data_IF_973310856096
#
_entry.id   IF_973310856096
#
_cell.length_a   1.000
_cell.length_b   1.000
_cell.length_c   1.000
_cell.angle_alpha   90.00
_cell.angle_beta   90.00
_cell.angle_gamma   90.00
#
_symmetry.space_group_name_H-M   'P 1'
#
loop_
_entity.id
_entity.type
_entity.pdbx_description
1 polymer ?
#
# COMPACT_ATOMS: atom_id res chain seq x y z
N UNK A 1 -9.47 11.95 -0.62
CA UNK A 1 -9.72 11.14 0.38
C UNK A 1 -8.98 11.70 2.09
N UNK A 2 -10.48 11.37 3.00
CA UNK A 2 -9.91 11.56 4.43
C UNK A 2 -9.72 11.13 5.11
N UNK A 3 -7.90 11.45 5.69
CA UNK A 3 -7.15 10.45 6.74
C UNK A 3 -7.62 11.37 8.10
N UNK A 4 -7.68 10.63 8.59
CA UNK A 4 -8.55 10.57 9.85
C UNK A 4 -7.80 9.53 10.93
N UNK A 5 -7.47 10.34 12.33
CA UNK A 5 -6.74 9.51 13.29
C UNK A 5 -6.87 8.26 14.02
N UNK A 6 -8.46 8.36 13.12
CA UNK A 6 -8.76 6.67 13.10
C UNK A 6 -8.32 5.73 11.78
N UNK A 7 -8.05 6.70 11.18
CA UNK A 7 -7.29 5.41 9.69
C UNK A 7 -5.90 4.72 10.01
N UNK A 8 -5.75 4.78 11.20
CA UNK A 8 -4.65 4.76 11.50
C UNK A 8 -4.31 3.97 12.37
N UNK A 9 -3.88 2.51 12.33
CA UNK A 9 -4.21 1.51 13.45
C UNK A 9 -2.81 0.33 13.60
N UNK A 10 -2.45 0.60 14.40
CA UNK A 10 -1.05 -0.28 14.83
C UNK A 10 -1.13 -1.08 16.11
N UNK A 11 0.05 -1.92 15.84
CA UNK A 11 -0.66 -3.40 16.75
C UNK A 11 -0.30 -3.06 17.87
N UNK A 12 -0.49 -1.80 18.87
CA UNK A 12 -0.32 -1.71 20.08
C UNK A 12 -1.68 -1.21 20.57
N UNK A 13 -2.06 -0.44 19.60
CA UNK A 13 -3.84 -0.19 19.65
C UNK A 13 -5.02 -1.10 19.42
N UNK A 14 -4.60 -1.97 18.84
CA UNK A 14 -5.36 -3.28 18.58
C UNK A 14 -5.18 -3.96 20.02
N UNK A 15 -3.97 -4.46 20.27
CA UNK A 15 -4.07 -5.45 21.52
C UNK A 15 -4.17 -4.39 22.72
N UNK A 16 -4.34 -2.82 22.77
CA UNK A 16 -4.50 -2.40 24.22
C UNK A 16 -6.17 -2.26 24.12
N UNK A 17 -6.96 -2.29 23.17
CA UNK A 17 -8.22 -2.28 22.67
C UNK A 17 -8.66 -3.47 23.17
N UNK A 18 -7.99 -4.59 23.13
CA UNK A 18 -8.23 -6.60 23.54
C UNK A 18 -8.03 -6.22 24.80
N UNK A 19 -7.32 -6.33 25.66
CA UNK A 19 -6.77 -6.07 26.76
C UNK A 19 -7.50 -5.22 27.49
N UNK A 20 -8.49 -4.35 27.53
CA UNK A 20 -9.08 -3.03 28.02
C UNK A 20 -10.64 -4.02 28.15
N UNK A 21 -10.97 -4.95 27.00
CA UNK A 21 -12.42 -5.18 26.84
C UNK A 21 -12.49 -6.34 27.63
N UNK A 22 -10.89 -7.11 27.65
CA UNK A 22 -10.65 -8.27 28.68
C UNK A 22 -10.78 -7.92 30.01
N UNK A 23 -10.35 -6.65 30.57
CA UNK A 23 -10.66 -6.19 31.52
C UNK A 23 -11.88 -5.89 32.67
N UNK A 24 -12.50 -5.14 31.37
CA UNK A 24 -13.99 -4.90 31.12
C UNK A 24 -15.30 -6.44 31.62
N UNK A 25 -14.77 -7.36 31.01
CA UNK A 25 -15.39 -8.95 31.07
C UNK A 25 -15.83 -8.90 29.90
N UNK A 26 -15.75 -8.24 28.71
CA UNK A 26 -16.45 -8.49 27.28
C UNK A 26 -16.48 -9.43 26.78
N UNK A 27 -15.71 -10.47 27.34
CA UNK A 27 -15.64 -11.74 26.57
C UNK A 27 -16.32 -12.79 27.75
N UNK A 28 -17.06 -12.33 28.88
CA UNK A 28 -17.68 -12.93 29.20
C UNK A 28 -16.71 -14.63 29.79
N UNK A 29 -15.70 -14.17 30.53
CA UNK A 29 -14.66 -15.33 31.57
C UNK A 29 -13.79 -16.17 30.12
N UNK A 30 -14.39 -16.13 28.81
CA UNK A 30 -13.76 -16.93 27.95
C UNK A 30 -12.29 -16.35 27.30
N UNK A 31 -11.74 -17.44 27.09
CA UNK A 31 -9.93 -17.11 27.05
C UNK A 31 -9.69 -16.50 25.40
N UNK A 32 -9.27 -15.29 25.43
CA UNK A 32 -8.60 -14.64 24.40
C UNK A 32 -7.66 -15.41 23.53
N UNK A 33 -7.60 -15.35 22.07
CA UNK A 33 -7.13 -15.82 21.33
C UNK A 33 -6.83 -14.38 20.37
N UNK A 34 -5.57 -14.79 19.67
CA UNK A 34 -5.54 -14.46 18.38
C UNK A 34 -7.10 -14.55 17.58
N UNK A 35 -6.80 -15.60 16.83
CA UNK A 35 -8.26 -15.66 16.40
C UNK A 35 -9.48 -16.47 17.13
N UNK A 36 -10.59 -15.70 16.79
CA UNK A 36 -11.26 -14.68 16.40
C UNK A 36 -11.06 -13.29 17.05
N UNK A 37 -10.33 -13.27 18.33
CA UNK A 37 -10.41 -11.86 18.81
C UNK A 37 -9.82 -10.69 18.56
N UNK A 38 -8.31 -10.86 18.04
CA UNK A 38 -7.63 -10.07 17.65
C UNK A 38 -7.89 -9.76 16.39
N UNK A 39 -8.35 -10.91 15.08
CA UNK A 39 -8.52 -10.36 14.00
C UNK A 39 -9.94 -10.06 14.05
N UNK A 40 -11.08 -10.28 14.79
CA UNK A 40 -12.18 -9.57 14.87
C UNK A 40 -11.91 -7.78 15.03
N UNK A 41 -11.00 -7.52 15.98
CA UNK A 41 -10.96 -5.99 16.29
C UNK A 41 -10.24 -5.12 14.79
N UNK A 42 -9.30 -5.89 14.40
CA UNK A 42 -8.32 -5.71 13.02
C UNK A 42 -9.80 -5.52 12.24
N UNK A 43 -10.65 -6.49 11.67
CA UNK A 43 -11.42 -6.61 10.83
C UNK A 43 -12.61 -5.56 11.10
N UNK A 44 -12.84 -5.13 12.91
CA UNK A 44 -13.46 -3.67 12.78
C UNK A 44 -13.09 -2.69 12.52
N UNK A 45 -11.64 -2.41 12.02
CA UNK A 45 -11.29 -1.42 11.52
C UNK A 45 -11.37 -1.34 10.12
N UNK A 46 -11.06 -2.29 9.72
CA UNK A 46 -11.90 -2.21 7.69
C UNK A 46 -13.12 -1.86 7.75
N UNK A 47 -13.72 -2.44 8.99
CA UNK A 47 -15.62 -1.96 7.98
C UNK A 47 -15.68 -0.47 8.89
N UNK A 48 -15.00 -0.02 9.62
CA UNK A 48 -14.74 1.44 10.56
C UNK A 48 -14.54 2.58 9.25
N UNK A 49 -15.59 2.74 8.34
CA UNK A 49 -15.78 4.14 8.00
C UNK A 49 -16.80 4.93 7.94
N UNK A 50 -16.67 5.83 8.73
CA UNK A 50 -17.81 6.70 9.80
C UNK A 50 -18.46 7.64 8.71
N UNK A 51 -17.90 7.37 7.24
CA UNK A 51 -18.97 7.97 6.08
C UNK A 51 -19.50 6.99 5.44
N UNK A 52 -19.66 5.72 5.71
CA UNK A 52 -20.07 4.33 4.84
C UNK A 52 -21.51 4.73 3.49
N UNK A 53 -21.92 5.68 3.70
CA UNK A 53 -23.13 5.80 3.13
C UNK A 53 -22.26 6.91 1.33
N UNK A 54 -21.07 7.28 1.60
CA UNK A 54 -20.59 8.02 0.84
C UNK A 54 -19.25 7.83 0.13
N UNK A 55 -18.82 6.59 0.95
CA UNK A 55 -17.38 6.09 0.04
C UNK A 55 -17.81 4.64 -0.97
N UNK A 56 -17.70 4.89 -1.80
CA UNK A 56 -17.50 3.99 -2.86
C UNK A 56 -16.47 2.56 -2.70
N UNK A 57 -15.61 3.01 -2.70
CA UNK A 57 -14.08 2.81 -2.77
C UNK A 57 -13.03 3.13 -1.09
N UNK A 58 -12.89 2.06 -0.32
CA UNK A 58 -11.62 1.88 0.64
C UNK A 58 -10.54 1.42 0.30
N UNK A 59 -9.13 1.97 0.68
CA UNK A 59 -8.31 2.15 0.58
C UNK A 59 -7.46 1.44 1.69
N UNK A 60 -7.40 0.18 1.74
CA UNK A 60 -6.17 -0.35 3.26
C UNK A 60 -4.95 -0.88 2.98
N UNK A 61 -4.26 -0.17 3.91
CA UNK A 61 -2.43 -0.56 3.37
C UNK A 61 -2.38 -1.53 4.90
N UNK A 62 -1.60 -2.41 4.43
CA UNK A 62 -1.18 -3.44 5.66
C UNK A 62 0.20 -3.13 5.02
N UNK A 63 1.21 -2.27 6.37
CA UNK A 63 2.32 -2.75 6.35
C UNK A 63 3.18 -4.15 7.09
N UNK A 64 4.65 -4.13 6.52
CA UNK A 64 5.24 -4.87 6.55
C UNK A 64 5.70 -6.06 5.44
N UNK A 65 6.71 -6.75 5.87
CA UNK A 65 6.98 -7.87 4.99
C UNK A 65 5.83 -9.14 4.94
N UNK A 66 5.79 -9.41 3.62
CA UNK A 66 4.99 -10.91 4.02
C UNK A 66 5.92 -11.92 4.46
N UNK A 67 5.24 -12.46 5.30
CA UNK A 67 5.83 -13.65 6.21
C UNK A 67 6.35 -13.29 7.70
N UNK A 68 6.64 -11.61 7.76
CA UNK A 68 6.90 -10.93 9.18
C UNK A 68 5.73 -11.51 9.90
N UNK A 69 6.26 -12.12 11.88
CA UNK A 69 5.50 -12.46 12.24
C UNK A 69 4.53 -11.00 13.04
N UNK A 70 4.87 -9.95 12.66
CA UNK A 70 3.88 -8.92 13.07
C UNK A 70 3.02 -8.67 12.41
N UNK A 71 2.97 -8.96 10.94
CA UNK A 71 1.61 -8.41 9.98
C UNK A 71 0.89 -10.09 10.16
N UNK A 72 1.44 -10.86 10.85
CA UNK A 72 0.20 -12.37 10.61
C UNK A 72 -0.88 -12.02 11.00
N UNK A 73 -1.28 -11.25 12.26
CA UNK A 73 -2.37 -11.45 12.57
C UNK A 73 -3.08 -10.28 11.39
N UNK A 74 -2.44 -9.70 11.19
CA UNK A 74 -3.59 -8.53 9.85
C UNK A 74 -3.75 -9.45 8.72
N UNK A 75 -2.42 -10.08 8.38
CA UNK A 75 -2.73 -10.97 6.94
C UNK A 75 -3.83 -11.69 7.10
N UNK A 76 -4.14 -12.56 8.11
CA UNK A 76 -5.47 -13.33 8.53
C UNK A 76 -6.54 -13.16 8.87
N UNK A 77 -6.90 -11.63 9.48
CA UNK A 77 -7.66 -10.80 9.71
C UNK A 77 -8.06 -9.65 7.84
N UNK A 78 -7.07 -9.34 7.43
CA UNK A 78 -7.35 -9.73 5.53
C UNK A 78 -8.17 -10.38 4.76
N UNK A 79 -6.99 -12.09 5.02
CA UNK A 79 -8.02 -12.98 4.66
C UNK A 79 -9.52 -13.84 5.19
N UNK A 80 -10.13 -13.63 6.49
CA UNK A 80 -11.02 -13.81 6.78
C UNK A 80 -11.81 -12.54 6.85
N UNK A 81 -11.72 -11.08 6.28
CA UNK A 81 -12.44 -10.43 5.61
C UNK A 81 -12.69 -10.61 4.31
N UNK A 82 -11.75 -10.62 3.26
CA UNK A 82 -11.91 -11.07 1.87
C UNK A 82 -12.94 -12.23 2.05
N UNK A 83 -13.37 -12.96 2.58
CA UNK A 83 -14.29 -14.54 2.53
C UNK A 83 -15.42 -13.80 3.06
N UNK A 84 -15.35 -12.55 3.75
CA UNK A 84 -16.70 -12.20 4.44
C UNK A 84 -17.47 -11.23 3.20
N UNK A 85 -16.69 -10.24 2.81
CA UNK A 85 -17.17 -9.30 2.15
C UNK A 85 -17.36 -10.05 0.27
N UNK A 86 -16.44 -10.89 -0.19
CA UNK A 86 -16.57 -11.54 -1.28
C UNK A 86 -15.09 -11.04 -1.87
N UNK A 87 -14.58 -11.70 -2.76
CA UNK A 87 -14.13 -11.65 -3.79
C UNK A 87 -13.91 -10.50 -4.57
N UNK A 88 -15.27 -10.28 -5.18
CA UNK A 88 -15.57 -9.17 -5.98
C UNK A 88 -15.97 -7.88 -5.27
N UNK A 89 -16.03 -8.16 -4.21
CA UNK A 89 -15.56 -6.41 -3.34
C UNK A 89 -14.37 -6.12 -2.45
N UNK A 90 -13.57 -7.19 -2.77
CA UNK A 90 -12.17 -7.06 -2.07
C UNK A 90 -11.12 -7.39 -3.16
N UNK A 91 -9.85 -6.53 -3.65
CA UNK A 91 -9.12 -7.34 -4.10
C UNK A 91 -7.58 -6.41 -3.74
N UNK A 92 -6.86 -7.72 -3.72
CA UNK A 92 -5.47 -7.64 -3.20
C UNK A 92 -3.87 -6.95 -4.05
N UNK A 93 -3.82 -5.95 -4.02
CA UNK A 93 -2.78 -5.44 -4.73
C UNK A 93 -1.44 -5.47 -3.74
N UNK A 94 -0.70 -6.54 -4.30
CA UNK A 94 0.61 -7.15 -3.26
C UNK A 94 1.75 -6.38 -4.34
N UNK A 95 2.18 -5.30 -3.24
CA UNK A 95 3.94 -4.50 -3.66
C UNK A 95 4.93 -5.65 -3.38
N UNK A 96 5.80 -5.64 -4.40
CA UNK A 96 7.33 -6.69 -4.65
C UNK A 96 8.42 -5.65 -5.15
N UNK A 97 9.57 -6.42 -4.68
CA UNK A 97 10.30 -5.75 -5.29
C UNK A 97 11.18 -6.56 -6.30
N UNK A 98 11.97 -6.01 -7.46
CA UNK A 98 12.53 -7.01 -8.40
C UNK A 98 14.01 -6.06 -8.51
N UNK A 99 14.56 -6.75 -7.85
CA UNK A 99 16.54 -5.73 -7.40
C UNK A 99 17.00 -6.10 -9.32
N UNK A 100 17.75 -5.34 -9.44
CA UNK A 100 18.96 -5.78 -10.44
C UNK A 100 19.91 -5.95 -9.68
N UNK A 101 20.58 -7.23 -10.16
CA UNK A 101 22.13 -7.41 -9.64
C UNK A 101 23.10 -7.07 -10.27
N UNK A 102 23.25 -5.65 -10.27
CA UNK A 102 24.65 -5.14 -11.05
C UNK A 102 25.84 -6.38 -11.63
N UNK A 103 26.03 -7.17 -10.59
CA UNK A 103 27.04 -8.03 -10.90
C UNK A 103 26.66 -9.07 -12.00
N UNK A 104 25.71 -9.61 -11.98
CA UNK A 104 25.31 -10.24 -13.30
C UNK A 104 24.18 -10.05 -14.09
N UNK A 105 24.01 -8.60 -14.37
CA UNK A 105 23.37 -7.74 -15.39
C UNK A 105 21.44 -8.35 -15.51
N UNK A 106 21.40 -8.76 -14.55
CA UNK A 106 20.28 -9.11 -14.86
C UNK A 106 18.76 -8.78 -13.48
N UNK A 107 17.77 -8.65 -13.87
CA UNK A 107 16.84 -8.77 -12.70
C UNK A 107 16.11 -9.95 -12.44
N UNK A 108 16.24 -9.64 -11.05
CA UNK A 108 15.76 -11.15 -10.30
C UNK A 108 14.14 -11.14 -9.54
N UNK A 109 13.41 -12.03 -10.26
CA UNK A 109 11.85 -12.14 -9.78
C UNK A 109 11.77 -13.30 -9.00
N UNK A 110 13.11 -13.61 -8.30
CA UNK A 110 13.01 -14.87 -7.12
C UNK A 110 11.94 -14.38 -6.30
N UNK A 111 12.94 -13.17 -5.66
CA UNK A 111 12.40 -11.88 -3.98
C UNK A 111 10.60 -12.27 -4.43
N UNK A 112 10.12 -11.68 -5.46
CA UNK A 112 9.08 -11.29 -5.77
C UNK A 112 8.01 -12.70 -5.93
N UNK A 113 8.57 -13.98 -6.47
CA UNK A 113 7.57 -15.56 -6.27
C UNK A 113 7.98 -15.65 -4.55
N UNK A 114 9.27 -15.61 -4.26
CA UNK A 114 9.00 -16.07 -2.58
C UNK A 114 7.82 -15.32 -1.61
N UNK A 115 7.67 -13.83 -2.04
CA UNK A 115 7.02 -13.07 -1.18
C UNK A 115 5.61 -13.33 -1.63
N UNK A 116 5.25 -13.72 -2.85
CA UNK A 116 3.87 -14.26 -3.11
C UNK A 116 3.72 -15.99 -2.48
N UNK A 117 4.44 -16.77 -2.80
CA UNK A 117 4.07 -17.77 -2.25
C UNK A 117 3.98 -17.91 -0.91
N UNK A 118 4.51 -16.76 -0.17
CA UNK A 118 4.11 -17.12 1.57
C UNK A 118 2.63 -16.36 1.64
N UNK A 119 2.26 -15.23 1.36
CA UNK A 119 0.49 -14.98 0.66
C UNK A 119 -0.39 -16.05 0.33
N UNK A 120 0.50 -16.99 -0.57
CA UNK A 120 -0.45 -18.23 -0.65
C UNK A 120 -0.18 -19.43 0.22
N UNK A 121 0.75 -19.69 1.01
CA UNK A 121 0.82 -20.43 2.01
C UNK A 121 -0.46 -20.16 3.60
N UNK A 122 -0.74 -19.00 3.60
CA UNK A 122 -1.49 -18.18 4.22
C UNK A 122 -3.07 -18.30 3.85
N UNK A 123 -3.38 -18.71 2.28
CA UNK A 123 -4.42 -18.14 1.31
C UNK A 123 -4.73 -17.45 1.12
N UNK A 124 -3.55 -16.55 0.82
CA UNK A 124 -4.13 -15.32 0.09
C UNK A 124 -3.54 -14.99 -1.15
N UNK A 125 -4.37 -14.87 -2.13
CA UNK A 125 -4.15 -14.81 -3.42
C UNK A 125 -4.12 -13.42 -3.85
N UNK A 126 -2.82 -12.49 -4.05
CA UNK A 126 -3.04 -11.71 -4.67
C UNK A 126 -3.81 -11.42 -6.38
N UNK A 127 -4.52 -10.01 -6.21
CA UNK A 127 -5.05 -10.22 -7.16
C UNK A 127 -4.38 -9.69 -8.73
N UNK A 128 -3.77 -8.34 -7.92
CA UNK A 128 -2.22 -7.57 -9.05
C UNK A 128 -1.16 -7.44 -8.01
N UNK A 129 -0.02 -7.70 -9.23
CA UNK A 129 1.58 -7.45 -8.38
C UNK A 129 1.69 -6.65 -9.01
N UNK A 130 2.21 -4.94 -8.01
CA UNK A 130 2.85 -4.24 -8.12
C UNK A 130 4.35 -4.39 -8.06
N UNK A 131 5.17 -4.53 -9.01
CA UNK A 131 7.00 -4.87 -9.12
C UNK A 131 7.43 -3.64 -9.32
N UNK A 132 7.95 -2.97 -7.93
CA UNK A 132 9.18 -1.98 -7.69
C UNK A 132 10.21 -2.77 -8.40
N UNK A 133 10.70 -1.95 -9.31
CA UNK A 133 12.13 -2.09 -10.15
C UNK A 133 12.86 -0.61 -10.44
N UNK A 134 14.22 -0.97 -10.40
CA UNK A 134 15.34 0.09 -11.01
C UNK A 134 14.79 0.25 -12.15
N UNK A 135 14.80 -0.96 -13.16
CA UNK A 135 14.60 -1.14 -14.35
C UNK A 135 13.55 -1.46 -15.38
N UNK A 136 13.36 -1.16 -16.22
CA UNK A 136 11.90 -1.74 -16.91
C UNK A 136 12.19 -3.28 -17.23
N UNK A 137 10.57 -3.59 -16.89
CA UNK A 137 10.10 -5.23 -17.17
C UNK A 137 9.87 -5.12 -18.66
N UNK A 138 11.00 -5.80 -18.92
CA UNK A 138 10.41 -6.44 -20.17
C UNK A 138 9.06 -7.24 -20.57
N UNK A 139 8.56 -8.17 -21.55
CA UNK A 139 7.75 -8.59 -21.76
C UNK A 139 7.77 -10.20 -21.10
N UNK A 140 9.28 -10.82 -21.28
CA UNK A 140 9.58 -12.20 -20.69
C UNK A 140 9.59 -12.38 -19.33
N UNK A 141 9.57 -11.18 -18.21
CA UNK A 141 10.33 -10.84 -17.29
C UNK A 141 8.76 -10.69 -16.31
N UNK A 142 7.51 -10.41 -17.13
CA UNK A 142 5.93 -9.58 -16.95
C UNK A 142 5.58 -11.01 -16.90
N UNK A 143 5.79 -12.21 -18.01
CA UNK A 143 5.11 -12.96 -18.56
C UNK A 143 5.77 -13.95 -17.36
N UNK A 144 6.82 -14.46 -17.17
CA UNK A 144 7.72 -15.09 -15.89
C UNK A 144 6.82 -15.32 -14.47
N UNK A 145 6.97 -13.78 -14.23
CA UNK A 145 5.93 -13.36 -12.88
C UNK A 145 4.79 -13.89 -12.68
N UNK A 146 3.87 -13.97 -13.92
CA UNK A 146 2.42 -13.39 -13.86
C UNK A 146 2.42 -15.44 -13.86
N UNK A 147 3.27 -16.33 -14.63
CA UNK A 147 2.94 -17.79 -14.37
C UNK A 147 3.61 -18.35 -12.97
N UNK A 148 4.32 -17.66 -12.34
CA UNK A 148 4.35 -18.42 -10.95
C UNK A 148 3.84 -17.65 -10.17
N UNK A 149 3.47 -16.72 -10.01
CA UNK A 149 2.51 -16.07 -8.90
C UNK A 149 0.87 -16.12 -9.33
N UNK A 150 0.75 -17.14 -10.20
CA UNK A 150 -0.53 -17.49 -10.56
C UNK A 150 -1.41 -15.97 -10.66
N UNK A 151 -1.22 -14.94 -11.41
CA UNK A 151 -1.57 -14.05 -12.07
C UNK A 151 -1.94 -13.55 -13.33
N UNK A 152 -2.84 -12.61 -14.21
CA UNK A 152 -2.88 -12.79 -15.53
C UNK A 152 -1.95 -11.84 -15.85
N UNK A 153 -0.81 -11.75 -16.79
CA UNK A 153 0.23 -10.90 -17.20
C UNK A 153 -0.22 -9.37 -17.40
N UNK A 154 -1.70 -8.99 -17.75
CA UNK A 154 -1.77 -7.90 -17.78
C UNK A 154 -1.89 -7.18 -16.29
N UNK A 155 -1.82 -7.82 -15.21
CA UNK A 155 -2.32 -7.59 -13.53
C UNK A 155 -0.68 -7.51 -13.11
N UNK A 156 0.38 -7.90 -13.99
CA UNK A 156 1.74 -7.55 -13.38
C UNK A 156 2.13 -6.43 -13.55
N UNK A 157 2.15 -5.30 -13.08
CA UNK A 157 2.13 -3.74 -12.98
C UNK A 157 3.41 -3.24 -12.68
N UNK A 158 4.47 -2.57 -13.51
CA UNK A 158 5.38 -2.15 -13.67
C UNK A 158 6.00 -1.17 -12.29
N UNK A 159 6.24 -0.85 -11.26
CA UNK A 159 6.49 0.55 -10.52
C UNK A 159 8.40 0.78 -10.66
N UNK A 160 8.68 1.45 -11.54
CA UNK A 160 9.96 2.03 -11.33
C UNK A 160 10.43 3.43 -10.70
N UNK A 161 11.73 3.33 -10.03
CA UNK A 161 12.15 4.12 -9.35
C UNK A 161 11.47 5.47 -10.20
N UNK A 162 11.90 6.68 -9.26
CA UNK A 162 11.15 8.15 -9.94
C UNK A 162 11.76 9.09 -9.27
N UNK A 163 12.48 10.28 -9.59
CA UNK A 163 13.48 11.29 -9.08
C UNK A 163 12.34 11.97 -8.27
N UNK A 164 10.88 12.05 -8.14
CA UNK A 164 10.29 13.05 -7.54
C UNK A 164 8.71 11.95 -7.01
N UNK A 165 8.67 11.82 -5.73
CA UNK A 165 7.67 10.71 -5.36
C UNK A 165 6.33 10.93 -6.24
N UNK A 166 6.03 12.64 -6.52
CA UNK A 166 4.80 12.39 -6.77
C UNK A 166 4.62 12.13 -8.63
N UNK A 167 5.59 12.25 -9.27
CA UNK A 167 5.60 11.26 -10.27
C UNK A 167 5.17 10.16 -10.50
N UNK A 168 4.92 9.41 -9.27
CA UNK A 168 4.79 7.91 -9.17
C UNK A 168 2.81 7.89 -10.03
N UNK A 169 1.86 8.48 -9.28
CA UNK A 169 0.56 8.65 -9.74
C UNK A 169 0.16 8.74 -11.40
N UNK A 170 1.43 9.33 -11.94
CA UNK A 170 1.64 9.34 -13.54
C UNK A 170 2.08 7.74 -13.78
N UNK A 171 2.99 7.43 -13.65
CA UNK A 171 3.80 6.33 -14.04
C UNK A 171 2.90 4.89 -13.53
N UNK A 172 1.72 5.16 -12.59
CA UNK A 172 1.13 4.16 -12.34
C UNK A 172 -0.14 3.96 -13.05
N UNK A 173 -1.03 5.33 -13.58
CA UNK A 173 -1.90 5.87 -14.84
C UNK A 173 -1.16 4.89 -16.37
N UNK A 174 -0.08 5.65 -16.73
CA UNK A 174 1.00 4.68 -17.68
C UNK A 174 0.40 3.29 -17.96
N UNK A 175 0.81 2.67 -16.65
CA UNK A 175 0.83 1.23 -16.05
C UNK A 175 -0.50 0.73 -16.20
N UNK A 176 -1.80 1.42 -16.31
CA UNK A 176 -3.28 0.96 -15.95
C UNK A 176 -3.42 0.83 -15.05
N UNK A 177 -3.07 0.80 -13.93
CA UNK A 177 -3.12 0.68 -12.53
C UNK A 177 -4.68 0.28 -12.31
N UNK A 178 -5.21 1.70 -12.47
CA UNK A 178 -6.64 1.83 -11.91
C UNK A 178 -7.88 1.18 -12.72
N UNK A 179 -7.42 1.23 -14.18
CA UNK A 179 -8.10 0.40 -14.84
C UNK A 179 -8.33 -1.20 -14.42
N UNK A 180 -7.29 -1.85 -14.09
CA UNK A 180 -6.64 -3.05 -14.03
C UNK A 180 -7.54 -3.32 -12.32
N UNK A 181 -7.20 -2.82 -11.75
CA UNK A 181 -8.40 -2.60 -10.08
C UNK A 181 -9.97 -2.45 -10.50
N UNK A 182 -10.45 -1.38 -11.12
CA UNK A 182 -12.06 -1.64 -11.47
C UNK A 182 -12.45 -2.19 -12.22
N UNK A 183 -11.46 -2.92 -13.53
CA UNK A 183 -11.76 -4.30 -13.83
C UNK A 183 -12.07 -5.42 -12.62
N UNK A 184 -10.72 -5.71 -11.83
CA UNK A 184 -10.87 -6.41 -10.91
C UNK A 184 -11.97 -6.31 -9.78
N UNK A 185 -12.55 -5.17 -9.44
CA UNK A 185 -13.36 -4.44 -8.92
C UNK A 185 -15.08 -4.98 -9.46
N UNK A 186 -15.10 -5.24 -10.97
CA UNK A 186 -16.27 -4.85 -11.91
C UNK A 186 -16.87 -3.50 -11.73
N UNK A 187 -16.15 -2.50 -11.81
CA UNK A 187 -16.68 -0.84 -12.01
C UNK A 187 -15.83 -0.22 -12.35
N UNK A 188 -16.87 0.75 -13.49
CA UNK A 188 -16.13 1.47 -14.65
C UNK A 188 -15.14 2.22 -13.62
N UNK A 189 -14.13 2.32 -14.83
CA UNK A 189 -13.00 3.38 -14.82
C UNK A 189 -13.20 4.46 -16.12
N UNK A 190 -13.56 5.82 -15.62
CA UNK A 190 -13.53 6.44 -16.45
C UNK A 190 -12.18 7.12 -16.07
N UNK A 191 -11.48 8.11 -17.27
CA UNK A 191 -10.30 8.56 -17.09
C UNK A 191 -10.39 9.65 -16.54
N UNK A 192 -9.07 9.52 -15.65
CA UNK A 192 -8.66 10.97 -14.74
C UNK A 192 -8.69 11.87 -15.41
N UNK A 193 -8.91 12.92 -14.69
CA UNK A 193 -7.86 14.26 -15.22
C UNK A 193 -7.00 14.98 -14.18
N UNK A 194 -5.59 14.44 -14.82
CA UNK A 194 -4.54 14.82 -14.03
C UNK A 194 -3.92 16.21 -14.28
N UNK A 195 -4.43 17.04 -15.40
CA UNK A 195 -4.17 18.20 -15.58
C UNK A 195 -3.29 19.24 -14.39
N UNK A 196 -4.22 19.34 -13.30
CA UNK A 196 -3.39 20.04 -12.29
C UNK A 196 -2.51 18.92 -11.35
N UNK A 197 -2.11 17.76 -11.22
CA UNK A 197 -1.07 17.04 -11.01
C UNK A 197 0.13 17.13 -12.13
N UNK A 198 -0.43 16.63 -13.20
CA UNK A 198 0.71 16.84 -14.04
C UNK A 198 1.95 18.68 -13.67
N UNK A 199 0.91 19.53 -13.70
CA UNK A 199 1.43 21.01 -13.70
C UNK A 199 1.70 20.88 -12.54
N UNK A 200 1.78 20.53 -11.05
CA UNK A 200 2.33 20.70 -9.73
C UNK A 200 3.78 20.03 -9.98
N UNK A 201 3.85 18.47 -11.01
CA UNK A 201 5.04 18.15 -10.77
C UNK A 201 5.91 18.68 -11.54
N UNK A 202 5.41 19.25 -12.38
CA UNK A 202 5.96 20.28 -14.05
C UNK A 202 6.49 21.27 -12.72
N UNK A 203 5.89 21.88 -11.83
CA UNK A 203 6.85 23.24 -10.95
C UNK A 203 7.39 22.50 -10.16
N UNK A 204 7.84 21.59 -9.39
CA UNK A 204 8.34 20.82 -8.48
C UNK A 204 9.76 20.59 -9.56
N UNK A 205 9.71 20.10 -10.93
CA UNK A 205 11.34 19.59 -11.57
C UNK A 205 11.82 21.12 -12.14
N UNK A 206 10.91 21.97 -12.32
CA UNK A 206 11.53 22.94 -12.74
C UNK A 206 11.21 24.40 -11.86
N UNK A 207 11.38 24.30 -10.62
CA UNK A 207 11.27 25.68 -9.59
C UNK A 207 11.88 26.91 -10.27
N UNK A 208 11.29 27.80 -10.49
CA UNK A 208 11.48 29.53 -10.99
C UNK A 208 13.14 30.28 -9.75
N UNK A 209 12.72 29.51 -8.71
CA UNK A 209 13.48 30.36 -7.45
C UNK A 209 13.74 29.41 -6.72
N UNK A 210 14.91 29.93 -6.12
CA UNK A 210 15.47 28.60 -4.91
C UNK A 210 15.73 29.69 -3.32
N UNK A 211 15.25 29.06 -2.80
CA UNK A 211 15.11 29.39 -1.40
C UNK A 211 15.90 28.03 -0.23
N UNK A 212 16.22 29.12 0.64
CA UNK A 212 17.46 28.34 1.63
C UNK A 212 16.51 28.54 3.19
N UNK A 213 16.34 27.31 3.39
CA UNK A 213 15.75 27.06 4.90
C UNK A 213 16.30 26.27 5.81
N UNK A 214 16.12 26.81 6.81
CA UNK A 214 17.31 26.04 7.65
C UNK A 214 16.03 25.14 8.96
N UNK A 215 16.53 24.08 9.36
CA UNK A 215 15.50 23.56 10.06
C UNK A 215 16.43 23.12 11.56
N UNK A 216 16.16 23.93 12.20
CA UNK A 216 17.02 24.09 13.54
C UNK A 216 15.94 23.17 14.55
N UNK A 217 16.54 21.75 15.52
CA UNK A 217 15.78 20.96 16.59
C UNK A 217 16.57 20.38 17.01
N UNK A 218 16.26 18.95 18.05
CA UNK A 218 16.93 17.63 17.88
C UNK A 218 16.59 17.03 17.06
N UNK A 219 17.82 15.75 17.15
CA UNK A 219 17.39 14.80 16.49
C UNK A 219 17.58 15.01 14.68
N UNK A 220 18.09 16.11 14.22
CA UNK A 220 18.14 16.96 12.96
C UNK A 220 18.95 15.80 12.06
N UNK A 221 19.42 15.08 12.93
CA UNK A 221 19.89 13.96 11.58
C UNK A 221 19.71 13.16 11.32
N UNK A 222 18.53 12.62 11.70
CA UNK A 222 17.87 11.40 11.48
C UNK A 222 16.15 12.11 10.33
N UNK A 223 16.66 12.18 9.49
CA UNK A 223 16.13 12.14 8.09
C UNK A 223 14.31 12.15 8.66
N UNK A 224 14.09 11.36 8.48
CA UNK A 224 12.74 10.81 9.30
C UNK A 224 11.87 11.83 10.10
N UNK A 225 12.83 12.18 11.39
CA UNK A 225 11.94 13.12 12.27
C UNK A 225 11.27 14.06 11.65
N UNK A 226 11.62 14.68 10.67
CA UNK A 226 11.33 16.05 9.99
C UNK A 226 10.70 15.66 9.11
N UNK A 227 11.02 14.52 8.12
CA UNK A 227 10.22 14.68 6.68
C UNK A 227 8.82 15.37 6.79
N UNK A 228 7.81 15.33 6.87
CA UNK A 228 6.55 16.17 6.89
C UNK A 228 6.21 17.62 6.97
N UNK A 229 7.67 18.22 7.90
CA UNK A 229 8.20 19.17 7.81
C UNK A 229 8.46 20.20 6.95
N UNK A 230 9.83 19.01 6.47
CA UNK A 230 10.22 19.31 4.98
C UNK A 230 9.73 19.18 3.99
N UNK A 231 8.48 18.01 3.86
CA UNK A 231 7.46 17.77 2.61
C UNK A 231 6.05 18.54 2.44
N UNK A 232 6.01 19.53 3.57
CA UNK A 232 5.04 20.41 3.80
C UNK A 232 6.08 22.18 2.80
N UNK A 233 6.99 22.08 3.48
CA UNK A 233 7.91 23.41 2.92
C UNK A 233 7.72 22.80 1.28
N UNK A 234 8.05 21.66 0.87
CA UNK A 234 8.53 21.61 -0.20
C UNK A 234 6.91 21.90 -1.15
N UNK A 235 5.62 21.33 -1.18
CA UNK A 235 4.36 21.42 -1.32
C UNK A 235 4.03 23.52 -0.71
N UNK A 236 4.72 24.20 -0.24
CA UNK A 236 3.98 25.39 -0.17
C UNK A 236 4.90 26.10 -1.31
N UNK A 237 6.24 25.30 -1.36
CA UNK A 237 7.32 26.36 -2.75
C UNK A 237 6.87 26.07 -3.81
N UNK A 238 5.90 25.15 -3.96
CA UNK A 238 5.49 24.70 -5.32
C UNK A 238 3.65 25.55 -5.84
N UNK A 239 3.15 25.88 -5.19
CA UNK A 239 2.10 26.60 -4.81
C UNK A 239 2.21 28.13 -4.98
N UNK A 240 3.71 28.46 -4.55
CA UNK A 240 4.14 29.92 -4.87
C UNK A 240 5.04 30.35 -5.53
N UNK A 241 4.99 29.08 -6.89
CA UNK A 241 5.89 29.26 -7.96
C UNK A 241 5.26 29.63 -9.31
#
# INVERSE_FOLDING_TARGET
>A
MCIRDRSNVTTGKVYWSILNKERRGDFGGHTVQVIPHVTNEIKSRFYHNEDASETEVAIIEIGGTAGDIESQPFLEALRQFQHEVGHENCILIHVTLIPYLKASGELKTKPTQASVKELQGMGIQPDILVCRSDLPLDDDIKAKIAQFCNVPKKRVIQNLDVDILYELPLAMEKEKLANVACECLNMECPQPDLSDWISMVDAWKHPKHKVKVALVGKYVSLHDAYISVVEALKHGAVDVS
#
